data_IF_568418007226
#
_entry.id   IF_568418007226
#
_cell.length_a   1.000
_cell.length_b   1.000
_cell.length_c   1.000
_cell.angle_alpha   90.00
_cell.angle_beta   90.00
_cell.angle_gamma   90.00
#
_symmetry.space_group_name_H-M   'P 1'
#
loop_
_entity.id
_entity.type
_entity.pdbx_description
1 polymer ?
#
# COMPACT_ATOMS: atom_id res chain seq x y z
N UNK A 1 -0.04 13.53 -19.43
CA UNK A 1 0.70 12.66 -19.81
C UNK A 1 0.21 11.81 -18.68
N UNK A 2 -0.09 10.17 -19.48
CA UNK A 2 -0.86 9.09 -19.20
C UNK A 2 0.34 7.95 -18.57
N UNK A 3 1.13 8.16 -17.45
CA UNK A 3 1.67 7.16 -16.86
C UNK A 3 1.18 5.86 -17.18
N UNK A 4 1.53 4.83 -17.74
CA UNK A 4 1.41 3.48 -17.80
C UNK A 4 2.19 3.07 -16.09
N UNK A 5 1.41 2.50 -15.83
CA UNK A 5 1.44 2.37 -14.24
C UNK A 5 2.38 0.37 -14.74
N UNK A 6 3.77 0.78 -13.82
CA UNK A 6 4.46 -0.97 -14.53
C UNK A 6 3.97 -1.79 -13.68
N UNK A 7 3.53 -3.33 -14.23
CA UNK A 7 2.71 -4.34 -13.66
C UNK A 7 4.00 -5.32 -13.68
N UNK A 8 4.13 -5.99 -12.72
CA UNK A 8 5.18 -7.05 -12.63
C UNK A 8 4.59 -8.64 -11.94
N UNK A 9 4.62 -9.69 -12.33
CA UNK A 9 4.36 -10.71 -11.13
C UNK A 9 5.43 -10.84 -10.42
N UNK A 10 5.54 -12.14 -9.32
CA UNK A 10 5.77 -11.73 -8.07
C UNK A 10 7.15 -12.72 -8.56
N UNK A 11 7.11 -13.56 -9.54
CA UNK A 11 8.69 -13.93 -10.18
C UNK A 11 9.35 -13.16 -10.27
N UNK A 12 8.66 -12.00 -10.91
CA UNK A 12 10.27 -10.95 -12.17
C UNK A 12 10.97 -10.60 -10.55
N UNK A 13 12.37 -10.49 -11.71
CA UNK A 13 13.83 -9.89 -11.36
C UNK A 13 13.48 -8.50 -10.48
N UNK A 14 14.04 -8.75 -9.09
CA UNK A 14 13.67 -7.37 -8.35
C UNK A 14 14.89 -6.25 -9.26
N UNK A 15 15.64 -6.37 -9.81
CA UNK A 15 16.04 -5.47 -10.66
C UNK A 15 15.03 -4.55 -11.42
N UNK A 16 14.51 -5.47 -12.06
CA UNK A 16 13.47 -4.63 -12.69
C UNK A 16 12.47 -3.92 -11.90
N UNK A 17 11.76 -4.10 -11.16
CA UNK A 17 10.82 -3.81 -9.92
C UNK A 17 11.73 -2.37 -9.52
N UNK A 18 12.80 -2.44 -9.49
CA UNK A 18 13.74 -1.51 -8.67
C UNK A 18 13.72 -0.27 -9.78
N UNK A 19 13.92 -0.23 -10.87
CA UNK A 19 14.42 0.41 -12.05
C UNK A 19 13.13 1.26 -12.40
N UNK A 20 11.66 0.24 -12.49
CA UNK A 20 10.55 1.01 -12.91
C UNK A 20 10.55 1.72 -11.55
N UNK A 21 10.55 1.48 -10.22
CA UNK A 21 10.27 2.59 -9.31
C UNK A 21 11.63 3.77 -9.03
N UNK A 22 12.47 3.59 -9.68
CA UNK A 22 13.01 4.72 -10.08
C UNK A 22 12.61 5.62 -11.51
N UNK A 23 12.49 5.18 -12.12
CA UNK A 23 11.76 6.17 -13.11
C UNK A 23 10.40 6.66 -12.94
N UNK A 24 9.52 5.71 -12.32
CA UNK A 24 8.06 6.04 -12.42
C UNK A 24 7.80 6.44 -11.21
N UNK A 25 8.57 6.25 -9.89
CA UNK A 25 8.01 6.03 -8.81
C UNK A 25 6.85 5.01 -7.80
N UNK A 26 6.45 4.11 -8.81
CA UNK A 26 5.39 3.10 -8.43
C UNK A 26 5.78 1.67 -9.36
N UNK A 27 5.47 0.99 -8.62
CA UNK A 27 5.45 -0.28 -9.40
C UNK A 27 4.24 -1.46 -8.69
N UNK A 28 3.81 -1.87 -9.64
CA UNK A 28 3.01 -2.66 -9.21
C UNK A 28 3.27 -4.32 -8.98
N UNK A 29 3.14 -5.21 -8.41
CA UNK A 29 3.83 -6.40 -8.33
C UNK A 29 2.39 -7.48 -8.01
N UNK A 30 1.84 -7.99 -8.74
CA UNK A 30 0.58 -9.17 -8.81
C UNK A 30 0.97 -10.63 -8.10
N UNK A 31 0.22 -11.06 -7.41
CA UNK A 31 0.15 -11.91 -6.66
C UNK A 31 2.04 -12.30 -5.50
N UNK A 32 2.18 -11.30 -5.03
CA UNK A 32 3.51 -11.25 -4.08
C UNK A 32 2.51 -12.28 -2.97
N UNK A 33 2.07 -12.22 -2.61
CA UNK A 33 1.34 -12.69 -1.61
C UNK A 33 -0.15 -13.49 -1.66
N UNK A 34 -0.19 -14.85 -1.30
CA UNK A 34 -1.39 -15.82 -1.92
C UNK A 34 -2.25 -15.47 -1.18
N UNK A 35 -3.63 -15.91 -1.60
CA UNK A 35 -4.87 -15.66 -1.01
C UNK A 35 -4.99 -15.89 0.58
N UNK A 36 -4.81 -17.37 1.11
CA UNK A 36 -4.67 -17.41 2.25
C UNK A 36 -4.22 -16.30 3.57
N UNK A 37 -3.04 -15.73 2.92
CA UNK A 37 -2.23 -14.74 3.78
C UNK A 37 -2.73 -13.69 3.69
N UNK A 38 -3.61 -13.11 2.82
CA UNK A 38 -3.75 -12.05 2.67
C UNK A 38 -5.11 -11.88 3.27
N UNK A 39 -6.35 -13.24 3.03
CA UNK A 39 -7.69 -13.30 3.86
C UNK A 39 -7.24 -13.70 5.55
N UNK A 40 -6.36 -14.15 5.76
CA UNK A 40 -5.50 -14.22 7.18
C UNK A 40 -5.57 -13.17 8.01
N UNK A 41 -4.56 -12.30 7.26
CA UNK A 41 -4.08 -10.98 7.76
C UNK A 41 -5.21 -9.95 7.79
N UNK A 42 -6.47 -9.94 6.80
CA UNK A 42 -7.77 -9.45 7.07
C UNK A 42 -8.37 -9.74 8.11
N UNK A 43 -8.81 -11.36 8.30
CA UNK A 43 -9.28 -11.61 9.77
C UNK A 43 -8.87 -11.21 11.14
N UNK A 44 -7.49 -11.67 10.92
CA UNK A 44 -6.78 -10.80 12.30
C UNK A 44 -7.12 -9.16 12.06
N UNK A 45 -7.23 -8.55 11.22
CA UNK A 45 -7.07 -7.14 11.92
C UNK A 45 -8.67 -6.14 11.41
N UNK A 46 -9.49 -7.53 11.16
CA UNK A 46 -11.08 -6.91 11.06
C UNK A 46 -11.68 -6.65 11.92
N UNK A 47 -11.61 -7.43 13.44
CA UNK A 47 -12.43 -7.04 14.49
C UNK A 47 -11.90 -5.81 14.90
N UNK A 48 -10.53 -5.45 15.26
CA UNK A 48 -10.30 -3.79 15.16
C UNK A 48 -10.64 -2.72 14.46
N UNK A 49 -10.61 -3.22 13.56
CA UNK A 49 -11.46 -1.99 12.07
C UNK A 49 -12.87 -2.36 12.67
N UNK A 50 -13.43 -2.79 12.81
CA UNK A 50 -14.91 -3.06 12.63
C UNK A 50 -15.20 -2.09 14.27
N UNK A 51 -14.57 -2.24 15.26
CA UNK A 51 -14.45 -1.88 16.59
C UNK A 51 -14.44 0.00 16.49
N UNK A 52 -13.20 0.12 15.77
CA UNK A 52 -12.76 1.46 15.98
C UNK A 52 -12.32 2.37 15.13
N UNK A 53 -12.16 1.14 13.93
CA UNK A 53 -11.52 1.90 12.45
C UNK A 53 -12.40 3.38 11.97
N UNK A 54 -13.57 3.03 11.95
CA UNK A 54 -14.65 4.41 11.22
C UNK A 54 -14.36 5.51 12.55
N UNK A 55 -13.68 5.46 13.64
CA UNK A 55 -13.40 6.35 14.74
C UNK A 55 -12.29 7.07 14.80
N UNK A 56 -11.55 6.27 13.70
CA UNK A 56 -10.10 7.05 13.10
C UNK A 56 -10.29 7.42 11.90
N UNK A 57 -11.70 7.27 11.25
CA UNK A 57 -11.55 7.96 9.96
C UNK A 57 -11.43 9.71 10.09
N UNK A 58 -10.33 10.14 9.60
CA UNK A 58 -10.04 11.67 10.04
C UNK A 58 -10.09 12.05 8.53
N UNK A 59 -10.58 13.51 7.87
CA UNK A 59 -10.36 14.24 6.76
C UNK A 59 -8.57 13.71 7.05
N UNK A 60 -7.95 12.87 6.47
CA UNK A 60 -6.08 13.01 6.58
C UNK A 60 -5.74 14.28 5.41
N UNK A 61 -5.98 15.38 5.93
CA UNK A 61 -5.49 16.60 4.78
C UNK A 61 -4.21 17.18 5.34
N UNK A 62 -3.44 16.24 6.19
CA UNK A 62 -2.11 16.85 6.54
C UNK A 62 -2.39 18.50 7.83
N UNK A 63 -3.04 19.23 7.67
CA UNK A 63 -3.24 20.08 8.46
C UNK A 63 -3.91 20.17 9.38
N UNK A 64 -4.30 19.00 10.26
CA UNK A 64 -4.52 18.52 11.78
C UNK A 64 -3.56 17.80 12.27
N UNK A 65 -2.19 17.64 11.07
CA UNK A 65 -1.06 17.06 11.97
C UNK A 65 -0.62 17.84 12.44
N UNK A 66 -0.19 17.78 13.89
CA UNK A 66 0.41 19.27 14.38
C UNK A 66 2.11 18.40 14.35
N UNK A 67 2.62 18.45 13.19
CA UNK A 67 4.02 19.12 13.17
C UNK A 67 4.88 20.07 14.46
N UNK A 68 5.37 19.59 15.00
CA UNK A 68 6.05 20.28 16.02
C UNK A 68 7.33 20.32 15.36
N UNK A 69 7.36 21.00 14.71
CA UNK A 69 8.61 21.73 14.03
C UNK A 69 8.98 23.08 14.17
N UNK A 70 9.88 23.91 15.19
CA UNK A 70 10.61 24.47 15.63
C UNK A 70 12.20 24.13 15.69
#
# INVERSE_FOLDING_TARGET
>A
MVMDLPVFDAAAPTNAVVDALRTTGVAVVIGLLDADAVDSCAAEMRPEFDQRGRQQENDFNGYRTLRIGA
#
